data_IF_925118474281
#
_entry.id   IF_925118474281
#
_cell.length_a   1.000
_cell.length_b   1.000
_cell.length_c   1.000
_cell.angle_alpha   90.00
_cell.angle_beta   90.00
_cell.angle_gamma   90.00
#
_symmetry.space_group_name_H-M   'P 1'
#
loop_
_entity.id
_entity.type
_entity.pdbx_description
1 polymer ?
#
# COMPACT_ATOMS: atom_id res chain seq x y z
N UNK A 1 -1.12 -6.42 -19.99
CA UNK A 1 -0.86 -8.01 -19.90
C UNK A 1 -1.13 -8.21 -18.71
N UNK A 2 -1.84 -9.58 -18.61
CA UNK A 2 -2.15 -10.43 -17.38
C UNK A 2 -0.87 -11.19 -16.64
N UNK A 3 -0.72 -10.75 -15.38
CA UNK A 3 0.71 -10.97 -14.51
C UNK A 3 -0.12 -11.89 -13.68
N UNK A 4 0.01 -13.02 -13.29
CA UNK A 4 -0.09 -13.90 -11.96
C UNK A 4 0.22 -13.43 -10.52
N UNK A 5 1.54 -12.91 -10.99
CA UNK A 5 2.09 -13.13 -9.60
C UNK A 5 1.80 -11.58 -9.22
N UNK A 6 1.05 -10.48 -9.82
CA UNK A 6 1.04 -9.39 -9.63
C UNK A 6 -0.56 -9.40 -9.66
N UNK A 7 -1.53 -10.19 -8.82
CA UNK A 7 -2.39 -10.01 -8.90
C UNK A 7 -3.54 -8.87 -8.97
N UNK A 8 -4.85 -8.64 -9.47
CA UNK A 8 -5.60 -7.20 -9.58
C UNK A 8 -5.60 -7.05 -7.89
N UNK A 9 -4.77 -5.70 -7.78
CA UNK A 9 -4.44 -5.09 -6.01
C UNK A 9 -5.80 -4.79 -6.31
N UNK A 10 -6.31 -3.90 -6.58
CA UNK A 10 -7.43 -3.06 -6.49
C UNK A 10 -8.66 -3.82 -5.72
N UNK A 11 -8.80 -5.39 -5.99
CA UNK A 11 -9.90 -6.22 -5.35
C UNK A 11 -9.65 -6.49 -4.20
N UNK A 12 -8.09 -6.72 -3.47
CA UNK A 12 -7.76 -7.26 -2.05
C UNK A 12 -8.59 -6.47 -1.40
N UNK A 13 -9.05 -6.49 0.00
CA UNK A 13 -9.32 -5.70 0.89
C UNK A 13 -8.02 -5.13 1.46
N UNK A 14 -7.99 -4.26 2.29
CA UNK A 14 -6.91 -4.00 3.07
C UNK A 14 -6.49 -4.49 4.07
N UNK A 15 -7.15 -5.41 4.51
CA UNK A 15 -6.39 -6.34 5.42
C UNK A 15 -5.66 -7.38 5.44
N UNK A 16 -6.10 -7.53 4.39
CA UNK A 16 -5.65 -8.60 2.39
C UNK A 16 -3.88 -8.36 2.35
N UNK A 17 -3.81 -6.81 1.79
CA UNK A 17 -2.75 -6.21 1.92
C UNK A 17 -1.65 -6.03 2.90
N UNK A 18 -2.56 -5.92 4.20
CA UNK A 18 -1.77 -5.48 5.14
C UNK A 18 -0.93 -6.63 5.42
N UNK A 19 -1.90 -7.76 5.41
CA UNK A 19 -1.00 -9.47 5.61
C UNK A 19 -0.19 -9.42 4.65
N UNK A 20 -0.80 -9.04 3.25
CA UNK A 20 0.61 -10.24 2.31
C UNK A 20 1.99 -9.00 2.48
N UNK A 21 1.83 -7.77 2.71
CA UNK A 21 3.05 -6.74 3.09
C UNK A 21 3.97 -7.83 4.18
N UNK A 22 3.22 -8.12 5.41
CA UNK A 22 4.18 -8.30 6.29
C UNK A 22 4.63 -9.48 5.81
N UNK A 23 3.95 -10.51 4.88
CA UNK A 23 4.64 -11.71 5.05
C UNK A 23 5.45 -11.80 3.82
N UNK A 24 5.95 -10.76 2.88
CA UNK A 24 6.34 -10.29 2.00
C UNK A 24 7.30 -9.89 2.65
N UNK A 25 7.83 -9.37 3.61
CA UNK A 25 8.68 -8.44 5.04
C UNK A 25 9.43 -9.43 5.04
N UNK A 26 8.77 -10.53 5.80
CA UNK A 26 9.46 -11.54 6.52
C UNK A 26 10.35 -12.11 5.68
N UNK A 27 9.62 -12.76 4.37
CA UNK A 27 10.11 -13.37 3.51
C UNK A 27 11.85 -12.57 3.19
N UNK A 28 11.44 -11.21 2.67
CA UNK A 28 12.25 -10.68 2.71
C UNK A 28 13.48 -10.73 3.28
N UNK A 29 13.58 -10.91 4.34
CA UNK A 29 14.41 -10.54 5.45
C UNK A 29 14.73 -12.19 5.71
N UNK A 30 14.40 -13.21 5.04
CA UNK A 30 14.84 -14.45 5.50
C UNK A 30 16.14 -14.91 3.97
N UNK A 31 15.39 -14.27 3.43
CA UNK A 31 16.02 -14.19 2.28
C UNK A 31 17.50 -13.47 2.07
N UNK A 32 17.40 -12.41 2.46
CA UNK A 32 18.15 -11.43 2.70
C UNK A 32 19.72 -12.41 3.45
N UNK A 33 19.32 -12.60 4.87
CA UNK A 33 19.83 -13.46 6.09
C UNK A 33 20.65 -15.03 5.01
N UNK A 34 19.70 -15.46 4.44
CA UNK A 34 20.40 -16.51 3.54
C UNK A 34 21.40 -16.40 1.85
N UNK A 35 21.19 -15.29 1.79
CA UNK A 35 22.19 -14.71 0.71
C UNK A 35 21.29 -14.92 -0.33
N UNK A 36 20.39 -14.71 -0.45
CA UNK A 36 19.37 -15.02 -1.83
C UNK A 36 18.83 -13.92 -2.40
N UNK A 37 20.30 -13.30 -2.98
CA UNK A 37 19.98 -11.38 -3.94
C UNK A 37 18.60 -11.81 -4.88
N UNK A 38 18.65 -12.39 -5.34
CA UNK A 38 17.50 -12.93 -6.83
C UNK A 38 16.35 -12.71 -5.94
N UNK A 39 15.95 -13.61 -4.75
CA UNK A 39 14.94 -13.94 -4.29
C UNK A 39 14.43 -12.57 -3.66
N UNK A 40 15.28 -12.09 -3.13
CA UNK A 40 15.47 -10.69 -2.16
C UNK A 40 14.78 -9.88 -3.38
N UNK A 41 15.22 -10.09 -4.76
CA UNK A 41 14.49 -8.33 -5.72
C UNK A 41 13.69 -9.02 -6.28
N UNK A 42 12.61 -10.25 -6.32
CA UNK A 42 12.01 -10.59 -6.58
C UNK A 42 11.06 -9.89 -5.66
N UNK A 43 11.15 -10.84 -4.33
CA UNK A 43 10.47 -10.25 -3.54
C UNK A 43 9.69 -8.64 -2.98
N UNK A 44 11.22 -7.72 -3.49
CA UNK A 44 11.17 -6.81 -3.31
C UNK A 44 10.32 -5.92 -4.64
N UNK A 45 10.16 -6.51 -5.48
CA UNK A 45 9.40 -5.84 -6.82
C UNK A 45 7.86 -5.98 -6.18
N UNK A 46 7.62 -7.50 -5.71
CA UNK A 46 6.32 -7.60 -5.81
C UNK A 46 5.82 -6.82 -4.33
N UNK A 47 6.73 -6.27 -3.18
CA UNK A 47 6.27 -5.78 -1.97
C UNK A 47 5.81 -4.43 -2.66
N UNK A 48 6.73 -3.78 -3.29
CA UNK A 48 6.78 -2.62 -4.32
C UNK A 48 5.01 -2.54 -4.62
N UNK A 49 4.90 -3.52 -5.54
CA UNK A 49 3.35 -3.07 -6.12
C UNK A 49 2.63 -3.26 -4.68
N UNK A 50 2.72 -3.82 -4.00
CA UNK A 50 1.54 -3.95 -2.60
C UNK A 50 1.80 -2.61 -1.83
N UNK A 51 2.87 -2.30 -1.65
CA UNK A 51 3.23 -0.88 -1.10
C UNK A 51 2.19 -0.18 -1.81
N UNK A 52 2.60 0.21 -3.15
CA UNK A 52 2.11 1.44 -4.13
C UNK A 52 0.34 1.30 -4.31
N UNK A 53 -0.10 0.20 -3.77
CA UNK A 53 -1.56 0.07 -3.95
C UNK A 53 -2.12 0.57 -2.88
N UNK A 54 -0.89 0.32 -1.41
CA UNK A 54 -1.48 0.65 0.27
C UNK A 54 -1.32 2.25 0.14
N UNK A 55 -0.40 2.46 -0.92
CA UNK A 55 -0.44 4.08 -0.41
C UNK A 55 -1.17 4.93 -1.19
N UNK A 56 -1.91 4.32 -2.79
CA UNK A 56 -2.65 4.74 -3.18
C UNK A 56 -4.29 4.89 -2.79
N UNK A 57 -4.73 3.41 -1.53
CA UNK A 57 -5.71 3.48 -1.07
C UNK A 57 -5.82 5.01 0.08
N UNK A 58 -4.40 5.50 0.73
CA UNK A 58 -4.24 6.19 1.49
C UNK A 58 -4.40 7.46 1.14
N UNK A 59 -4.22 7.62 -0.15
CA UNK A 59 -3.51 9.25 -0.46
C UNK A 59 -5.16 9.15 -1.12
N UNK A 60 -6.63 7.96 -1.49
CA UNK A 60 -7.83 8.08 -1.87
C UNK A 60 -8.41 8.75 -0.42
N UNK A 61 -8.23 8.15 0.48
CA UNK A 61 -8.55 7.95 1.92
C UNK A 61 -8.39 9.87 2.37
N UNK A 62 -7.29 10.27 2.14
CA UNK A 62 -6.83 11.10 2.89
C UNK A 62 -6.88 12.30 1.71
N UNK A 63 -7.70 12.09 0.62
CA UNK A 63 -8.29 13.39 -0.25
C UNK A 63 -9.66 13.42 0.26
N UNK A 64 -10.46 12.42 0.43
CA UNK A 64 -11.88 12.76 1.14
C UNK A 64 -11.62 12.78 2.59
N UNK A 65 -11.07 13.18 3.01
CA UNK A 65 -10.65 13.51 4.40
C UNK A 65 -10.53 15.11 4.10
N UNK A 66 -10.14 15.15 3.69
CA UNK A 66 -9.37 16.67 3.13
C UNK A 66 -10.31 17.32 2.97
N UNK A 67 -11.25 16.97 2.03
CA UNK A 67 -12.39 17.71 1.44
C UNK A 67 -13.92 17.60 2.07
N UNK A 68 -13.46 16.66 3.08
CA UNK A 68 -14.66 16.51 4.71
C UNK A 68 -14.10 17.77 5.78
N UNK A 69 -13.02 18.00 5.37
CA UNK A 69 -12.13 18.87 6.72
C UNK A 69 -12.90 20.35 5.69
N UNK A 70 -12.34 20.27 4.53
CA UNK A 70 -12.55 21.47 4.25
C UNK A 70 -13.69 22.30 4.04
N UNK A 71 -14.98 21.34 3.76
CA UNK A 71 -16.12 21.70 3.97
C UNK A 71 -16.36 22.27 5.54
N UNK A 72 -16.00 21.83 6.51
CA UNK A 72 -16.29 21.91 7.99
C UNK A 72 -15.42 23.50 8.03
N UNK A 73 -14.24 23.32 7.30
CA UNK A 73 -13.42 24.32 7.60
C UNK A 73 -14.36 25.77 7.29
N UNK A 74 -15.00 25.83 5.76
CA UNK A 74 -16.06 27.01 4.89
C UNK A 74 -17.12 26.93 6.14
N UNK A 75 -17.47 26.39 7.11
CA UNK A 75 -18.27 26.14 8.15
C UNK A 75 -18.05 27.23 9.06
N UNK A 76 -16.51 27.18 10.01
CA UNK A 76 -16.17 26.80 10.91
C UNK A 76 -15.41 28.12 10.94
N UNK A 77 -14.74 28.25 9.78
CA UNK A 77 -13.48 29.86 9.63
C UNK A 77 -14.09 30.83 9.02
N UNK A 78 -15.41 31.07 9.17
CA UNK A 78 -16.24 32.62 8.81
C UNK A 78 -15.37 33.57 9.47
N UNK A 79 -14.96 33.35 11.16
CA UNK A 79 -14.60 34.53 11.43
C UNK A 79 -12.96 34.33 11.60
N UNK A 80 -12.68 33.75 10.14
CA UNK A 80 -11.04 34.73 10.04
C UNK A 80 -10.71 35.50 9.72
#
# INVERSE_FOLDING_TARGET
MFNPLLQDLTTLKNEDIDNKITSLMQKYLIAARSGQGGVCNQIGVILEAYKDEQRRRHMLANQKAAQANRNLDDYINVDR
#
